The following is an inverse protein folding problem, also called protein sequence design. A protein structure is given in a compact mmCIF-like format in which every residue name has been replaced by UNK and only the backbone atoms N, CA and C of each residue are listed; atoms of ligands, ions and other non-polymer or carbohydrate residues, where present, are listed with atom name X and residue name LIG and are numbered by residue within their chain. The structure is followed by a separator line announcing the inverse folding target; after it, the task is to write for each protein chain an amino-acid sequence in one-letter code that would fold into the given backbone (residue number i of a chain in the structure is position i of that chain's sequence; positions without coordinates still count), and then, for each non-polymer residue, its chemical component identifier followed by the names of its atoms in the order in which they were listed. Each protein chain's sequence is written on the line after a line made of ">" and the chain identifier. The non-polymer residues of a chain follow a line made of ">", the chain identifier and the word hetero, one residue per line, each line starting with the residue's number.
data_IF_440426381542
#
_entry.id   IF_440426381542
#
_cell.length_a   1.000
_cell.length_b   1.000
_cell.length_c   1.000
_cell.angle_alpha   90.00
_cell.angle_beta   90.00
_cell.angle_gamma   90.00
#
_symmetry.space_group_name_H-M   'P 1'
#
loop_
_entity.id
_entity.type
_entity.pdbx_description
1 polymer ?
#
# COMPACT_ATOMS: atom_id res chain seq x y z
N UNK A 1 22.47 25.56 22.72
CA UNK A 1 23.78 25.95 21.89
C UNK A 1 22.44 26.51 20.80
N UNK A 2 24.06 27.27 20.36
CA UNK A 2 23.70 27.95 19.32
C UNK A 2 23.50 26.72 17.58
N UNK A 3 22.90 26.78 16.88
CA UNK A 3 22.67 26.14 15.27
C UNK A 3 24.15 25.64 15.04
N UNK A 4 24.73 26.59 14.70
CA UNK A 4 26.50 26.85 14.73
C UNK A 4 27.32 25.65 15.14
N UNK A 5 27.08 25.48 16.81
CA UNK A 5 27.72 24.97 17.62
C UNK A 5 27.03 23.72 17.62
N UNK A 6 25.78 23.00 17.14
CA UNK A 6 25.41 22.04 17.60
C UNK A 6 25.91 21.64 16.01
N UNK A 7 26.02 21.92 14.61
CA UNK A 7 26.09 21.58 13.45
C UNK A 7 28.06 21.11 13.80
N UNK A 8 28.98 22.09 14.76
CA UNK A 8 30.31 21.82 15.21
C UNK A 8 30.20 20.29 15.67
N UNK A 9 29.50 20.40 16.99
CA UNK A 9 29.15 18.85 17.74
C UNK A 9 29.23 17.89 16.82
N UNK A 10 27.99 17.57 15.97
CA UNK A 10 27.67 16.74 14.89
C UNK A 10 28.79 16.01 14.28
N UNK A 11 29.50 17.06 13.49
CA UNK A 11 30.55 17.05 12.50
C UNK A 11 31.92 16.54 13.28
N UNK A 12 32.06 16.85 14.67
CA UNK A 12 33.09 16.52 15.50
C UNK A 12 33.10 14.70 15.54
N UNK A 13 31.94 14.01 15.51
CA UNK A 13 31.66 12.69 15.87
C UNK A 13 31.86 11.99 14.83
N UNK A 14 31.71 12.39 13.55
CA UNK A 14 31.36 12.19 12.15
C UNK A 14 32.99 11.81 11.50
N UNK A 15 33.96 10.49 11.20
CA UNK A 15 35.22 10.28 10.63
C UNK A 15 34.31 9.97 9.08
N UNK A 16 34.49 10.64 8.25
CA UNK A 16 33.70 10.33 6.73
C UNK A 16 34.20 11.27 5.92
N UNK A 17 34.25 10.79 4.72
CA UNK A 17 35.15 11.07 3.48
C UNK A 17 34.67 11.16 2.33
N UNK A 18 35.26 11.27 1.28
CA UNK A 18 34.80 11.59 -0.27
C UNK A 18 33.57 10.04 -0.53
N UNK A 19 34.31 8.72 -0.26
CA UNK A 19 33.45 7.69 -0.29
C UNK A 19 32.27 7.46 0.38
N UNK A 20 32.47 7.88 1.40
CA UNK A 20 31.09 8.29 2.63
C UNK A 20 29.83 8.87 2.21
N UNK A 21 30.47 9.87 1.51
CA UNK A 21 29.65 10.92 0.87
C UNK A 21 28.88 10.33 -0.58
N UNK A 22 29.43 9.34 -1.27
CA UNK A 22 28.91 8.78 -2.42
C UNK A 22 27.51 7.70 -2.09
N UNK A 23 28.58 7.29 -0.76
CA UNK A 23 27.51 5.87 -0.72
C UNK A 23 26.28 6.42 0.25
N UNK A 24 26.02 7.87 0.89
CA UNK A 24 25.40 8.36 1.44
C UNK A 24 24.22 8.91 0.57
N UNK A 25 24.58 9.57 -0.62
CA UNK A 25 24.07 9.59 -1.83
C UNK A 25 23.09 8.79 -2.58
N UNK A 26 23.74 7.41 -2.65
CA UNK A 26 22.95 6.46 -2.78
C UNK A 26 22.07 6.31 -2.30
N UNK A 27 22.25 5.90 -0.81
CA UNK A 27 21.05 5.86 -0.26
C UNK A 27 19.79 6.70 0.40
N UNK A 28 20.48 7.92 -0.01
CA UNK A 28 19.48 9.25 -0.15
C UNK A 28 18.38 9.55 -1.30
N UNK A 29 18.92 9.03 -2.11
CA UNK A 29 18.41 8.93 -3.55
C UNK A 29 17.01 7.41 -3.41
N UNK A 30 16.94 6.57 -2.88
CA UNK A 30 16.38 5.68 -2.57
C UNK A 30 14.79 6.80 -1.59
N UNK A 31 15.32 7.20 -0.60
CA UNK A 31 14.39 7.77 0.38
C UNK A 31 13.52 9.03 -0.01
N UNK A 32 13.79 9.60 -1.68
CA UNK A 32 13.12 10.70 -1.88
C UNK A 32 11.70 10.18 -1.82
N UNK A 33 10.98 11.39 -1.48
CA UNK A 33 9.59 11.00 -1.35
C UNK A 33 8.73 10.47 -2.73
N UNK A 34 7.65 9.62 -2.76
CA UNK A 34 7.33 9.17 -3.77
C UNK A 34 6.06 9.95 -5.32
N UNK A 35 5.56 10.76 -3.93
CA UNK A 35 5.08 12.30 -4.58
C UNK A 35 5.99 12.79 -5.10
N UNK A 36 7.25 13.33 -4.70
CA UNK A 36 8.27 14.45 -5.80
C UNK A 36 9.22 13.02 -6.56
N UNK A 37 9.22 11.99 -6.34
CA UNK A 37 9.46 11.34 -7.56
C UNK A 37 8.83 10.80 -8.85
N UNK A 38 7.22 10.78 -8.12
CA UNK A 38 6.77 10.91 -9.48
C UNK A 38 6.18 11.94 -10.34
N UNK A 39 6.21 13.63 -9.32
CA UNK A 39 6.30 14.62 -10.20
C UNK A 39 7.64 14.70 -11.30
N UNK A 40 8.65 14.29 -11.17
CA UNK A 40 9.57 14.59 -12.10
C UNK A 40 9.49 15.60 -13.15
N UNK A 41 8.34 15.49 -13.79
CA UNK A 41 8.52 16.34 -15.17
C UNK A 41 8.04 17.79 -14.59
N UNK A 42 7.15 17.99 -13.43
CA UNK A 42 7.11 19.03 -12.86
C UNK A 42 8.14 20.13 -12.80
N UNK A 43 9.37 19.48 -11.94
CA UNK A 43 10.73 19.76 -11.88
C UNK A 43 11.20 20.56 -12.54
N UNK A 44 11.49 19.53 -13.85
CA UNK A 44 12.39 19.59 -14.70
C UNK A 44 11.63 20.91 -15.49
N UNK A 45 10.18 21.12 -15.65
CA UNK A 45 9.60 22.10 -16.36
C UNK A 45 9.59 23.23 -15.50
N UNK A 46 9.92 23.39 -14.39
CA UNK A 46 10.27 24.40 -13.49
C UNK A 46 11.41 25.00 -13.07
N UNK A 47 12.19 24.42 -13.81
CA UNK A 47 13.87 24.19 -12.96
C UNK A 47 14.10 25.50 -12.86
N UNK A 48 13.39 26.82 -13.77
CA UNK A 48 14.02 28.18 -13.31
C UNK A 48 13.20 29.07 -12.66
N UNK A 49 12.74 28.22 -11.44
CA UNK A 49 11.85 28.97 -10.60
C UNK A 49 11.91 27.99 -9.44
N UNK A 50 12.26 27.15 -9.40
CA UNK A 50 12.52 26.38 -8.34
C UNK A 50 13.87 26.32 -7.40
N UNK A 51 13.58 26.27 -6.22
CA UNK A 51 15.60 27.05 -5.54
C UNK A 51 15.45 25.86 -4.40
N UNK A 52 16.50 25.37 -3.75
CA UNK A 52 16.70 24.47 -2.82
C UNK A 52 17.48 25.03 -1.59
N UNK A 53 16.84 25.85 -0.55
CA UNK A 53 17.35 26.07 0.68
C UNK A 53 17.22 25.13 2.05
N UNK A 54 18.80 24.87 2.16
CA UNK A 54 18.74 23.56 3.21
C UNK A 54 19.50 23.89 4.30
N UNK A 55 19.52 23.60 5.64
CA UNK A 55 20.31 23.68 6.92
C UNK A 55 21.31 22.47 6.56
N UNK A 56 21.45 21.09 5.29
CA UNK A 56 22.23 20.07 4.78
C UNK A 56 23.42 20.92 4.06
N UNK A 57 23.99 19.75 3.31
CA UNK A 57 25.52 19.93 2.84
C UNK A 57 25.47 20.10 1.14
N UNK A 58 25.71 20.67 0.41
CA UNK A 58 25.76 20.18 -1.54
C UNK A 58 26.11 19.24 -1.93
N UNK A 59 27.06 18.66 -0.78
CA UNK A 59 27.71 17.92 -1.75
C UNK A 59 26.74 16.94 -1.86
N UNK A 60 25.79 16.67 -0.62
CA UNK A 60 25.16 14.94 -0.91
C UNK A 60 23.62 15.77 -1.80
N UNK A 61 23.42 17.50 -1.45
CA UNK A 61 21.88 17.67 -2.29
C UNK A 61 21.95 17.87 -3.25
N UNK A 62 23.53 18.45 -4.39
CA UNK A 62 23.39 18.65 -5.54
C UNK A 62 22.62 17.41 -6.48
N UNK A 63 23.75 16.53 -5.98
CA UNK A 63 23.13 15.29 -6.80
C UNK A 63 22.22 14.48 -7.37
N UNK A 64 21.13 14.75 -5.44
CA UNK A 64 20.06 14.32 -5.50
C UNK A 64 19.42 15.31 -6.66
N UNK A 65 19.15 16.48 -6.31
CA UNK A 65 17.81 17.22 -7.32
C UNK A 65 18.72 18.01 -8.35
N UNK A 66 19.76 17.14 -8.99
CA UNK A 66 20.17 17.29 -10.23
C UNK A 66 19.61 16.44 -11.10
N UNK A 67 19.10 15.39 -10.09
CA UNK A 67 18.20 14.13 -10.88
C UNK A 67 16.56 14.07 -11.10
N UNK A 68 16.24 15.51 -10.35
CA UNK A 68 15.18 16.42 -11.00
C UNK A 68 15.49 17.70 -11.82
N UNK A 69 16.20 17.83 -12.47
CA UNK A 69 16.61 18.67 -13.39
C UNK A 69 17.09 19.89 -12.58
N UNK A 70 17.53 20.55 -11.28
CA UNK A 70 17.33 21.13 -10.57
C UNK A 70 19.20 21.37 -10.70
N UNK A 71 19.32 23.00 -11.72
CA UNK A 71 20.28 23.43 -11.32
C UNK A 71 21.43 23.91 -10.22
N UNK A 72 22.73 23.27 -10.13
CA UNK A 72 23.50 23.53 -9.05
C UNK A 72 23.44 25.20 -8.00
N UNK A 73 23.81 25.88 -8.94
CA UNK A 73 22.98 27.19 -8.87
C UNK A 73 22.10 28.12 -8.28
N UNK A 74 21.28 26.95 -8.01
CA UNK A 74 19.48 27.28 -7.53
C UNK A 74 20.09 26.50 -5.90
N UNK A 75 21.20 25.45 -5.78
CA UNK A 75 20.89 24.77 -4.77
C UNK A 75 21.69 25.68 -3.72
N UNK A 76 21.24 25.92 -2.24
CA UNK A 76 21.95 26.59 -1.46
C UNK A 76 21.78 25.49 0.21
N UNK A 77 22.81 25.37 0.21
CA UNK A 77 23.02 24.30 1.44
C UNK A 77 24.58 24.86 1.97
N UNK A 78 24.88 24.17 3.20
CA UNK A 78 26.44 24.37 3.92
C UNK A 78 27.28 23.77 2.72
N UNK A 79 28.85 24.12 3.15
CA UNK A 79 29.84 23.15 2.35
C UNK A 79 30.53 22.42 3.34
N UNK A 80 30.74 21.02 3.50
CA UNK A 80 32.08 21.07 3.59
C UNK A 80 33.28 21.29 3.76
N UNK A 81 34.08 21.64 4.63
CA UNK A 81 35.78 21.96 4.25
C UNK A 81 36.67 20.09 4.42
N UNK A 82 37.52 20.17 3.83
CA UNK A 82 38.10 18.62 3.84
C UNK A 82 39.74 19.01 4.29
N UNK A 83 40.18 17.83 5.10
CA UNK A 83 41.74 17.89 5.22
C UNK A 83 42.41 17.43 3.26
N UNK A 84 44.08 17.61 3.86
CA UNK A 84 44.80 17.31 2.53
C UNK A 84 44.39 16.04 1.64
N UNK A 85 44.11 14.93 3.31
CA UNK A 85 43.35 13.30 3.16
C UNK A 85 42.15 13.44 2.28
N UNK A 86 41.27 14.16 2.18
CA UNK A 86 40.51 14.63 1.82
C UNK A 86 39.07 13.52 2.35
N UNK A 87 39.45 13.79 4.22
CA UNK A 87 38.42 13.26 5.38
C UNK A 87 37.42 14.94 5.62
N UNK A 88 36.31 14.75 6.21
CA UNK A 88 35.67 15.97 6.54
C UNK A 88 35.93 16.69 7.77
N UNK A 89 36.54 17.35 7.75
CA UNK A 89 37.42 18.34 9.21
C UNK A 89 36.27 19.42 9.35
N UNK A 90 35.66 20.03 8.50
CA UNK A 90 34.02 21.29 9.41
C UNK A 90 33.54 21.35 8.23
N UNK A 91 33.12 22.47 8.52
CA UNK A 91 31.82 23.37 7.13
C UNK A 91 32.35 24.94 7.47
N UNK A 92 31.89 25.23 6.37
CA UNK A 92 32.12 26.99 5.87
C UNK A 92 31.12 27.24 6.78
N UNK A 93 32.06 28.26 7.72
CA UNK A 93 31.49 28.92 9.08
C UNK A 93 30.97 30.86 8.43
N UNK A 94 30.90 30.84 7.16
CA UNK A 94 30.72 31.87 6.60
C UNK A 94 29.66 31.86 6.22
N UNK A 95 29.21 30.91 5.68
CA UNK A 95 27.83 30.35 4.99
C UNK A 95 26.89 30.60 5.70
N UNK A 96 25.73 31.40 5.42
CA UNK A 96 24.70 32.30 6.78
C UNK A 96 23.72 30.67 6.53
N UNK A 97 24.11 29.57 6.18
CA UNK A 97 22.62 28.70 6.14
C UNK A 97 23.98 27.47 7.81
N UNK A 98 24.79 28.13 7.78
CA UNK A 98 25.40 27.55 9.14
C UNK A 98 24.84 28.25 10.60
N UNK A 99 24.18 29.65 10.04
CA UNK A 99 23.67 30.30 11.57
C UNK A 99 22.39 29.85 11.84
N UNK A 100 21.54 30.49 12.71
CA UNK A 100 20.37 30.69 13.58
C UNK A 100 19.73 31.35 12.22
N UNK A 101 18.88 31.15 12.02
CA UNK A 101 17.67 32.34 10.69
C UNK A 101 18.19 31.97 9.70
N UNK A 102 19.68 31.19 9.02
CA UNK A 102 20.40 31.19 8.00
C UNK A 102 19.05 31.20 6.79
N UNK A 103 17.66 30.10 7.09
CA UNK A 103 16.99 30.15 5.51
C UNK A 103 16.62 31.14 5.81
N UNK A 104 15.60 32.41 6.29
CA UNK A 104 14.98 33.42 6.03
C UNK A 104 16.31 34.29 5.16
N UNK A 105 17.40 34.83 5.74
CA UNK A 105 18.32 35.68 5.70
C UNK A 105 18.80 34.83 3.82
N UNK A 106 18.57 33.81 3.35
CA UNK A 106 18.99 33.06 2.52
C UNK A 106 17.99 33.47 0.76
N UNK A 107 16.45 33.23 1.88
CA UNK A 107 15.46 33.26 1.17
C UNK A 107 16.01 35.29 0.45
N UNK A 108 15.74 36.46 2.00
CA UNK A 108 16.14 37.70 1.46
C UNK A 108 16.83 37.99 0.99
N UNK A 109 18.14 37.06 0.75
CA UNK A 109 19.32 37.82 -0.19
C UNK A 109 18.96 37.40 -1.69
N UNK A 110 18.12 36.07 -1.87
CA UNK A 110 17.38 35.84 -3.23
C UNK A 110 16.75 36.90 -3.74
N UNK A 111 15.85 38.09 -3.37
CA UNK A 111 15.21 39.18 -3.89
C UNK A 111 14.26 39.08 -4.58
N UNK A 112 13.56 37.86 -4.53
CA UNK A 112 12.92 37.05 -5.36
C UNK A 112 11.56 37.85 -5.41
N UNK A 113 10.75 38.32 -6.61
CA UNK A 113 9.52 38.88 -7.05
C UNK A 113 8.45 37.95 -7.00
N UNK A 114 7.24 38.56 -6.31
CA UNK A 114 6.23 38.01 -7.20
C UNK A 114 5.30 37.07 -5.61
N UNK A 115 4.32 35.79 -5.80
CA UNK A 115 4.49 35.02 -4.88
C UNK A 115 5.16 33.95 -4.97
N UNK A 116 5.63 33.78 -3.35
CA UNK A 116 6.48 32.63 -2.88
C UNK A 116 5.93 31.42 -2.43
N UNK A 117 5.94 30.27 -2.87
CA UNK A 117 5.86 28.82 -1.90
C UNK A 117 6.90 28.41 -1.23
N UNK A 118 7.15 28.20 -0.16
CA UNK A 118 8.04 27.58 0.74
C UNK A 118 7.33 26.53 1.12
N UNK A 119 7.91 24.71 0.65
CA UNK A 119 7.23 23.93 0.92
C UNK A 119 8.52 23.07 1.64
N UNK A 120 8.08 22.84 3.50
CA UNK A 120 9.28 22.07 4.17
C UNK A 120 8.69 21.40 5.05
N UNK A 121 9.22 20.65 5.84
CA UNK A 121 8.70 19.55 7.35
C UNK A 121 8.80 20.08 8.33
N UNK A 122 9.64 21.05 8.52
CA UNK A 122 10.03 22.00 9.94
C UNK A 122 9.92 23.31 10.30
N UNK A 123 9.82 23.55 11.61
CA UNK A 123 9.91 24.83 11.89
C UNK A 123 10.54 26.32 11.18
N UNK A 124 12.18 25.48 10.65
CA UNK A 124 13.02 26.70 10.07
C UNK A 124 12.42 26.66 8.61
N UNK A 125 11.83 26.23 8.09
CA UNK A 125 10.98 25.99 6.61
C UNK A 125 9.57 27.07 7.38
N UNK A 126 9.30 27.12 8.02
CA UNK A 126 7.86 27.92 8.18
C UNK A 126 8.35 29.14 8.67
N UNK A 127 9.54 29.52 9.42
CA UNK A 127 10.39 30.68 9.49
C UNK A 127 10.40 31.32 8.23
N UNK A 128 10.88 30.89 7.01
CA UNK A 128 10.88 31.58 5.45
C UNK A 128 9.73 32.07 5.32
N UNK A 129 8.48 32.01 5.67
CA UNK A 129 7.43 32.47 5.54
C UNK A 129 7.18 34.31 5.95
N UNK A 130 8.45 34.82 6.79
CA UNK A 130 9.16 36.03 7.43
C UNK A 130 9.97 36.65 6.46
N UNK A 131 10.55 35.93 5.85
CA UNK A 131 11.44 36.78 4.74
C UNK A 131 10.94 37.38 3.18
N UNK A 132 9.29 37.59 3.44
CA UNK A 132 9.20 38.28 2.27
C UNK A 132 7.61 38.72 2.52
N UNK A 133 6.65 39.64 1.80
CA UNK A 133 5.54 39.96 1.87
C UNK A 133 4.54 39.29 1.48
N UNK A 134 4.92 38.08 0.23
CA UNK A 134 3.99 37.35 -0.57
C UNK A 134 4.35 35.66 -0.15
N UNK A 135 4.87 35.40 0.80
CA UNK A 135 5.62 34.10 1.19
C UNK A 135 4.23 33.37 2.18
N UNK A 136 4.04 32.06 1.09
CA UNK A 136 3.35 31.15 1.90
C UNK A 136 3.94 29.93 2.24
N UNK A 137 4.05 29.26 3.25
CA UNK A 137 4.43 28.03 3.80
C UNK A 137 3.24 27.12 3.69
N UNK A 138 3.84 26.08 2.97
CA UNK A 138 2.99 24.77 3.20
C UNK A 138 4.02 23.66 3.74
N UNK A 139 3.41 22.98 5.14
CA UNK A 139 3.66 21.89 5.79
C UNK A 139 3.92 21.06 4.80
N UNK A 140 4.98 19.55 4.48
CA UNK A 140 5.07 18.94 3.60
C UNK A 140 5.17 17.65 4.68
N UNK A 141 4.19 16.96 5.10
CA UNK A 141 3.73 15.85 5.95
C UNK A 141 3.99 14.51 5.48
N UNK A 142 4.39 14.31 4.25
CA UNK A 142 4.30 12.66 3.41
C UNK A 142 5.38 11.73 4.30
N UNK A 143 6.38 12.05 5.00
CA UNK A 143 7.49 11.15 5.88
C UNK A 143 7.31 11.65 7.17
N UNK A 144 7.20 12.70 7.27
CA UNK A 144 6.99 13.76 8.99
C UNK A 144 5.81 14.37 9.03
N UNK A 145 5.05 14.31 10.10
CA UNK A 145 4.37 15.32 10.20
C UNK A 145 4.81 16.06 11.87
N UNK A 146 5.29 17.59 11.63
CA UNK A 146 5.71 17.70 12.73
C UNK A 146 4.66 19.26 13.27
N UNK A 147 4.27 19.00 14.09
CA UNK A 147 3.31 19.89 14.49
C UNK A 147 3.78 21.39 14.73
N UNK A 148 4.94 21.83 15.10
CA UNK A 148 5.63 23.11 14.98
C UNK A 148 5.42 23.36 13.47
N UNK A 149 5.46 23.02 12.41
CA UNK A 149 5.44 23.08 11.25
C UNK A 149 3.85 23.08 10.66
N UNK A 150 3.35 21.90 10.70
CA UNK A 150 1.95 21.70 10.59
C UNK A 150 0.77 22.43 10.60
N UNK A 151 0.88 23.11 12.09
CA UNK A 151 -0.23 24.10 13.18
C UNK A 151 0.08 25.73 12.61
N UNK A 152 1.57 26.00 12.03
CA UNK A 152 1.49 27.29 11.44
C UNK A 152 1.80 27.43 9.83
N UNK A 153 1.30 26.66 9.21
CA UNK A 153 1.27 26.34 7.78
C UNK A 153 -0.34 27.16 7.17
N UNK A 154 0.22 27.83 6.28
CA UNK A 154 -0.83 28.30 5.79
C UNK A 154 -1.81 26.75 5.04
N UNK A 155 -1.24 26.21 4.55
CA UNK A 155 -1.79 24.59 4.08
C UNK A 155 -0.75 23.48 4.41
N UNK A 156 -1.88 22.16 4.68
CA UNK A 156 -0.58 21.02 5.06
C UNK A 156 -0.87 20.40 3.93
N UNK A 157 0.52 19.75 3.39
CA UNK A 157 0.70 19.18 1.98
C UNK A 157 1.37 17.60 2.68
N UNK A 158 0.58 16.64 2.34
CA UNK A 158 0.99 15.03 2.87
C UNK A 158 1.41 14.65 2.26
N UNK A 159 1.44 15.18 0.63
CA UNK A 159 2.12 15.03 -0.50
C UNK A 159 2.56 16.57 -1.52
N UNK A 160 3.75 16.09 -2.05
CA UNK A 160 3.55 16.92 -3.42
C UNK A 160 2.40 16.94 -4.24
N UNK A 161 1.49 16.14 -4.74
CA UNK A 161 0.54 16.12 -5.56
C UNK A 161 -0.38 16.85 -4.72
N UNK A 162 -0.88 17.29 -3.09
CA UNK A 162 -1.26 17.99 -2.72
C UNK A 162 -1.44 19.74 -2.88
N UNK A 163 -0.29 19.93 -2.65
CA UNK A 163 0.79 21.18 -2.88
C UNK A 163 0.57 21.38 -4.38
N UNK A 164 0.45 20.72 -5.20
CA UNK A 164 0.32 20.96 -6.82
C UNK A 164 -1.21 21.23 -7.14
N UNK A 165 -1.97 20.50 -6.57
CA UNK A 165 -3.43 20.16 -6.63
C UNK A 165 -3.70 21.67 -6.57
N UNK A 166 -3.68 22.09 -4.84
CA UNK A 166 -4.01 23.60 -4.13
C UNK A 166 -3.81 23.94 -4.98
N UNK A 167 -2.87 24.34 -5.68
CA UNK A 167 -2.13 25.49 -5.97
C UNK A 167 -2.43 25.65 -7.81
N UNK A 168 -3.19 24.67 -8.17
CA UNK A 168 -3.07 24.71 -9.63
C UNK A 168 -2.53 24.78 -10.24
N UNK A 169 -1.61 23.62 -10.15
CA UNK A 169 -0.15 23.30 -10.94
C UNK A 169 -0.44 22.03 -11.56
N UNK A 170 0.40 21.76 -12.88
CA UNK A 170 0.35 20.19 -13.27
C UNK A 170 0.82 19.60 -12.68
N UNK A 171 0.66 18.10 -12.26
CA UNK A 171 0.76 16.84 -11.83
C UNK A 171 0.43 16.00 -12.39
N UNK A 172 1.27 14.60 -12.34
CA UNK A 172 1.28 13.68 -13.08
C UNK A 172 0.17 12.66 -12.50
N UNK A 173 -0.58 12.78 -11.74
CA UNK A 173 -2.06 12.34 -11.47
C UNK A 173 -2.78 12.66 -11.25
N UNK A 174 -4.42 12.77 -12.03
CA UNK A 174 -5.61 13.60 -11.80
C UNK A 174 -6.03 14.00 -10.41
N UNK A 175 -5.67 13.24 -9.58
CA UNK A 175 -6.56 13.64 -8.23
C UNK A 175 -5.99 12.99 -7.20
N UNK A 176 -4.95 13.94 -6.26
CA UNK A 176 -4.30 13.55 -5.11
C UNK A 176 -4.94 12.49 -4.12
N UNK A 177 -3.98 11.35 -3.92
CA UNK A 177 -4.64 10.07 -3.26
C UNK A 177 -4.46 10.21 -2.20
N UNK A 178 -4.53 11.27 -0.89
CA UNK A 178 -4.81 11.75 0.16
C UNK A 178 -6.21 12.27 0.55
N UNK A 179 -6.53 12.51 -0.80
CA UNK A 179 -8.29 13.14 -1.11
C UNK A 179 -9.15 11.85 -1.35
N UNK A 180 -8.44 10.71 -1.32
CA UNK A 180 -9.15 9.41 -1.83
C UNK A 180 -9.13 8.59 -0.38
N UNK A 181 -10.71 8.25 0.15
CA UNK A 181 -11.26 7.88 1.74
C UNK A 181 -11.57 6.30 1.45
N UNK A 182 -11.04 5.61 1.62
CA UNK A 182 -11.10 4.31 1.57
C UNK A 182 -11.54 3.48 3.11
N UNK A 183 -12.47 2.76 2.88
CA UNK A 183 -13.01 1.85 4.46
C UNK A 183 -12.72 0.78 3.88
N UNK A 184 -12.36 -0.23 4.97
CA UNK A 184 -12.06 -1.16 5.00
C UNK A 184 -12.84 -2.01 6.18
N UNK A 185 -13.52 -3.15 5.63
CA UNK A 185 -14.50 -3.90 6.45
C UNK A 185 -14.10 -5.21 6.97
N UNK A 186 -14.76 -5.60 7.79
CA UNK A 186 -14.72 -7.26 8.09
C UNK A 186 -13.46 -7.38 8.76
N UNK A 187 -12.64 -7.29 9.20
CA UNK A 187 -11.01 -7.46 9.28
C UNK A 187 -10.05 -7.61 8.24
N UNK A 188 -10.70 -7.33 6.90
CA UNK A 188 -9.36 -7.13 5.67
C UNK A 188 -8.19 -7.14 6.64
N UNK A 189 -6.96 -7.65 5.77
CA UNK A 189 -5.61 -8.08 6.74
C UNK A 189 -4.59 -6.70 6.65
N UNK A 190 -4.64 -6.37 7.81
CA UNK A 190 -3.72 -4.98 8.01
C UNK A 190 -2.82 -5.04 7.46
N UNK A 191 -1.92 -5.82 6.28
CA UNK A 191 -1.82 -5.87 5.49
C UNK A 191 -2.19 -4.68 3.94
N UNK A 192 -2.93 -4.85 3.71
CA UNK A 192 -3.74 -4.08 2.55
C UNK A 192 -4.07 -2.53 3.37
N UNK A 193 -4.32 -1.86 4.47
CA UNK A 193 -4.31 -0.74 5.03
C UNK A 193 -2.95 -0.11 4.99
N UNK A 194 -1.80 -1.12 4.93
CA UNK A 194 -0.56 -0.62 5.08
C UNK A 194 -0.03 -0.09 4.16
N UNK A 195 -0.36 -1.36 3.00
CA UNK A 195 -0.03 -0.95 1.33
C UNK A 195 -1.14 -0.06 0.75
N UNK A 196 -2.06 0.75 1.17
CA UNK A 196 -2.97 1.72 0.86
C UNK A 196 -2.39 2.65 1.38
N UNK A 197 -1.97 3.04 2.55
CA UNK A 197 -1.65 4.26 3.70
C UNK A 197 0.09 4.69 3.23
N UNK A 198 0.63 3.32 2.79
CA UNK A 198 1.76 3.80 2.03
C UNK A 198 1.67 4.16 0.64
N UNK A 199 0.51 4.03 -0.01
CA UNK A 199 0.76 4.69 -1.28
C UNK A 199 -0.27 5.98 -1.04
N UNK A 200 -0.62 6.50 -0.08
CA UNK A 200 -1.06 7.81 0.49
C UNK A 200 -2.35 7.81 0.70
N UNK A 201 -3.20 6.90 0.40
CA UNK A 201 -4.61 7.17 0.40
C UNK A 201 -4.99 7.38 1.98
N UNK A 202 -6.22 7.93 2.09
CA UNK A 202 -7.02 7.75 3.92
C UNK A 202 -7.71 6.30 3.74
N UNK A 203 -7.16 5.97 4.80
CA UNK A 203 -7.84 4.30 5.15
C UNK A 203 -8.34 4.75 6.46
N UNK A 204 -9.32 3.95 6.96
CA UNK A 204 -10.40 3.17 7.33
C UNK A 204 -10.23 2.11 7.74
N UNK A 205 -10.36 1.66 8.41
CA UNK A 205 -10.33 0.20 9.00
C UNK A 205 -10.87 -0.49 10.27
N UNK A 206 -12.52 -1.07 9.77
CA UNK A 206 -13.16 -1.66 10.96
C UNK A 206 -12.90 -3.03 10.92
N UNK A 207 -12.83 -3.96 12.12
CA UNK A 207 -12.67 -5.17 11.96
C UNK A 207 -14.12 -5.88 11.98
N UNK A 208 -15.45 -5.59 11.95
CA UNK A 208 -16.78 -5.76 12.32
C UNK A 208 -17.52 -5.62 10.45
N UNK A 209 -18.34 -5.80 10.28
CA UNK A 209 -19.06 -5.73 9.36
C UNK A 209 -20.24 -5.07 9.71
N UNK A 210 -20.79 -4.43 8.88
CA UNK A 210 -21.74 -3.26 8.87
C UNK A 210 -23.23 -3.57 8.77
N UNK A 211 -23.94 -3.82 9.60
CA UNK A 211 -26.09 -3.03 9.07
C UNK A 211 -25.57 -2.33 7.55
N UNK A 212 -26.86 -2.83 7.08
CA UNK A 212 -27.21 -1.86 5.40
C UNK A 212 -27.25 -0.08 6.03
N UNK A 213 -28.06 0.22 7.33
CA UNK A 213 -28.13 1.13 7.41
C UNK A 213 -27.15 2.04 8.37
N UNK A 214 -25.93 1.38 8.84
CA UNK A 214 -24.59 1.76 9.46
C UNK A 214 -23.91 1.98 8.37
N UNK A 215 -23.99 1.14 7.06
CA UNK A 215 -23.04 1.70 5.88
C UNK A 215 -23.60 2.78 4.96
N UNK A 216 -24.78 3.04 5.23
CA UNK A 216 -25.17 4.14 4.49
C UNK A 216 -24.95 5.11 4.99
N UNK A 217 -24.90 4.95 6.61
CA UNK A 217 -23.87 6.14 6.96
C UNK A 217 -22.36 6.47 6.76
N UNK A 218 -21.86 5.62 6.81
CA UNK A 218 -20.39 4.96 7.06
C UNK A 218 -19.90 5.55 5.54
N UNK A 219 -20.55 5.45 4.45
CA UNK A 219 -20.19 5.25 2.97
C UNK A 219 -19.79 6.46 2.10
N UNK A 220 -20.54 7.66 2.91
CA UNK A 220 -20.75 8.97 2.61
C UNK A 220 -19.65 9.79 2.75
N UNK A 221 -18.72 10.00 1.80
CA UNK A 221 -17.41 10.46 1.26
C UNK A 221 -16.42 9.43 1.00
N UNK A 222 -16.74 8.42 1.27
CA UNK A 222 -16.24 7.03 0.87
C UNK A 222 -15.69 6.94 -1.05
N UNK A 223 -14.75 7.28 -1.29
CA UNK A 223 -13.91 6.66 -2.69
C UNK A 223 -13.99 5.04 -3.08
N UNK A 224 -13.57 4.63 -2.43
CA UNK A 224 -12.97 2.42 -2.14
C UNK A 224 -13.46 1.89 -0.73
N UNK A 225 -14.40 1.28 -1.43
CA UNK A 225 -15.03 -0.09 -0.24
C UNK A 225 -14.31 -0.97 -0.11
N UNK A 226 -13.64 -1.66 0.67
CA UNK A 226 -13.40 -3.30 0.66
C UNK A 226 -14.07 -3.46 1.71
N UNK A 227 -14.60 -5.16 1.56
CA UNK A 227 -15.41 -5.82 2.01
C UNK A 227 -15.17 -7.00 1.78
N UNK A 228 -16.07 -8.71 3.00
CA UNK A 228 -15.68 -9.66 2.73
C UNK A 228 -16.80 -10.35 2.26
N UNK A 229 -17.68 -11.20 3.21
CA UNK A 229 -18.74 -12.45 2.22
C UNK A 229 -19.71 -11.81 3.48
N UNK A 230 -19.75 -10.91 4.70
CA UNK A 230 -21.05 -10.85 5.50
C UNK A 230 -21.60 -9.43 5.02
N UNK A 231 -21.09 -8.27 4.80
CA UNK A 231 -21.31 -7.22 4.64
C UNK A 231 -22.03 -6.70 3.16
N UNK A 232 -23.39 -6.51 3.06
CA UNK A 232 -23.95 -6.55 2.22
C UNK A 232 -24.05 -4.70 1.16
N UNK A 233 -23.85 -4.61 -0.12
CA UNK A 233 -23.95 -3.61 -0.57
C UNK A 233 -25.41 -3.71 -1.76
N UNK A 234 -25.94 -3.11 -1.13
CA UNK A 234 -27.33 -3.06 -1.36
C UNK A 234 -27.84 -1.70 -2.54
N UNK A 235 -28.66 -1.48 -3.25
CA UNK A 235 -29.33 -0.63 -4.01
C UNK A 235 -29.11 0.41 -3.39
N UNK A 236 -29.46 0.63 -2.21
CA UNK A 236 -30.10 1.26 -0.13
C UNK A 236 -28.71 2.35 -0.65
N UNK A 237 -27.69 0.98 -0.58
CA UNK A 237 -26.18 1.26 0.27
C UNK A 237 -25.64 2.18 -0.83
N UNK A 238 -25.92 2.08 -2.36
CA UNK A 238 -25.22 2.55 -3.33
C UNK A 238 -25.69 3.75 -3.55
N UNK A 239 -26.75 3.70 -3.28
CA UNK A 239 -27.69 5.43 -3.08
C UNK A 239 -27.61 6.49 -2.28
N UNK A 240 -26.94 5.79 -1.02
CA UNK A 240 -26.02 6.76 -0.76
C UNK A 240 -24.79 6.90 -0.42
N UNK A 241 -24.09 6.75 -1.67
CA UNK A 241 -22.82 6.71 -1.66
C UNK A 241 -22.91 7.87 -2.69
N UNK A 242 -22.44 8.74 -1.89
CA UNK A 242 -21.93 9.78 -2.99
C UNK A 242 -20.71 10.41 -4.14
N UNK A 243 -19.64 9.79 -3.71
CA UNK A 243 -18.31 9.45 -3.93
C UNK A 243 -17.20 8.14 -4.73
N UNK A 244 -18.49 7.06 -4.38
CA UNK A 244 -17.79 5.36 -4.33
C UNK A 244 -17.42 5.41 -5.85
N UNK A 245 -16.21 5.34 -6.49
CA UNK A 245 -16.26 4.83 -7.37
C UNK A 245 -15.58 3.54 -7.86
N UNK A 246 -15.22 2.43 -6.27
CA UNK A 246 -14.47 1.22 -6.66
C UNK A 246 -15.36 0.46 -5.25
N UNK A 247 -15.43 -0.77 -5.62
CA UNK A 247 -15.94 -1.90 -4.32
C UNK A 247 -14.75 -3.08 -4.64
N UNK A 248 -14.03 -3.60 -3.73
CA UNK A 248 -13.10 -4.79 -3.66
C UNK A 248 -13.90 -5.41 -2.86
N UNK A 249 -14.20 -6.83 -3.18
CA UNK A 249 -14.07 -8.13 -2.44
C UNK A 249 -13.67 -8.70 -2.04
N UNK A 250 -12.87 -8.72 -0.81
CA UNK A 250 -11.35 -9.60 -0.52
C UNK A 250 -12.21 -11.03 -0.70
N UNK A 251 -12.96 -11.46 -1.44
CA UNK A 251 -13.48 -12.97 -1.13
C UNK A 251 -13.76 -13.57 -2.30
N UNK A 252 -14.04 -14.85 -2.54
CA UNK A 252 -14.45 -14.87 -4.47
C UNK A 252 -15.86 -14.65 -4.44
N UNK A 253 -16.90 -14.92 -4.15
CA UNK A 253 -18.28 -14.49 -4.33
C UNK A 253 -18.39 -13.02 -4.49
N UNK A 254 -19.30 -12.46 -5.14
CA UNK A 254 -19.79 -11.06 -5.23
C UNK A 254 -21.13 -11.04 -4.93
N UNK A 255 -22.16 -12.02 -4.47
CA UNK A 255 -23.54 -12.36 -4.44
C UNK A 255 -23.95 -11.77 -2.97
N UNK A 256 -22.46 -10.76 -2.35
CA UNK A 256 -22.99 -9.68 -1.45
C UNK A 256 -23.33 -8.11 -1.81
N UNK A 257 -22.95 -7.85 -2.92
CA UNK A 257 -23.13 -6.94 -3.94
C UNK A 257 -24.06 -6.95 -5.08
N UNK A 258 -24.86 -5.95 -5.22
CA UNK A 258 -25.72 -5.43 -6.12
C UNK A 258 -24.76 -5.10 -7.56
N UNK A 259 -24.77 -6.09 -8.66
CA UNK A 259 -24.05 -5.88 -9.45
C UNK A 259 -24.18 -4.64 -10.45
N UNK A 260 -25.99 -5.10 -11.05
CA UNK A 260 -26.36 -4.48 -11.63
C UNK A 260 -26.48 -2.96 -10.89
N UNK A 261 -27.13 -2.58 -9.70
CA UNK A 261 -26.84 -1.16 -8.78
C UNK A 261 -25.46 -0.82 -9.14
N UNK A 262 -24.48 -1.35 -9.07
CA UNK A 262 -22.87 -0.94 -9.55
C UNK A 262 -22.81 -0.26 -10.36
N UNK A 263 -23.13 -0.67 -11.58
CA UNK A 263 -22.92 -1.02 -13.00
C UNK A 263 -23.90 0.57 -13.60
N UNK A 264 -24.91 0.63 -12.71
CA UNK A 264 -25.57 1.86 -13.44
C UNK A 264 -25.42 2.88 -12.44
N UNK A 265 -24.53 2.87 -11.39
CA UNK A 265 -23.81 3.99 -11.14
C UNK A 265 -22.52 4.15 -11.09
N UNK A 266 -22.26 3.35 -12.21
CA UNK A 266 -20.56 3.33 -12.83
C UNK A 266 -19.33 3.00 -11.93
N UNK A 267 -19.89 1.71 -10.92
CA UNK A 267 -19.04 1.57 -9.44
C UNK A 267 -18.24 0.56 -10.34
N UNK A 268 -16.94 0.47 -10.33
CA UNK A 268 -16.58 -0.67 -10.21
C UNK A 268 -16.31 -1.56 -9.01
N UNK A 269 -16.35 -3.11 -9.30
CA UNK A 269 -16.45 -4.22 -8.60
C UNK A 269 -15.39 -5.27 -8.54
N UNK A 270 -14.76 -5.59 -8.04
CA UNK A 270 -13.42 -6.32 -8.19
C UNK A 270 -13.32 -6.99 -7.08
N UNK A 271 -13.28 -8.91 -7.36
CA UNK A 271 -13.09 -9.44 -6.27
C UNK A 271 -11.84 -10.41 -6.31
N UNK A 272 -11.57 -11.30 -5.65
CA UNK A 272 -9.86 -12.33 -5.62
C UNK A 272 -10.47 -13.67 -5.87
N UNK A 273 -11.03 -13.79 -6.75
CA UNK A 273 -11.40 -15.42 -7.31
C UNK A 273 -10.44 -16.66 -7.03
N UNK A 274 -9.13 -16.32 -6.53
CA UNK A 274 -8.32 -17.90 -6.44
C UNK A 274 -7.01 -17.41 -5.85
N UNK A 275 -7.64 -16.40 -4.44
CA UNK A 275 -7.08 -16.32 -3.51
C UNK A 275 -7.05 -17.24 -2.35
N UNK A 276 -8.22 -18.21 -2.33
CA UNK A 276 -7.79 -19.27 -1.44
C UNK A 276 -8.06 -21.06 -2.16
N UNK A 277 -7.84 -20.59 -3.27
CA UNK A 277 -8.10 -22.02 -4.16
C UNK A 277 -7.11 -23.37 -3.48
N UNK A 278 -6.13 -22.89 -3.64
CA UNK A 278 -5.13 -23.80 -3.00
C UNK A 278 -5.68 -24.39 -1.63
N UNK A 279 -5.69 -23.49 -0.76
CA UNK A 279 -6.23 -23.77 0.88
C UNK A 279 -7.62 -24.57 0.99
N UNK A 280 -8.42 -24.59 0.12
CA UNK A 280 -9.87 -25.07 0.14
C UNK A 280 -9.17 -26.50 -0.49
N UNK A 281 -8.74 -26.41 -1.62
CA UNK A 281 -7.78 -28.24 -2.21
C UNK A 281 -7.60 -28.92 -1.29
N UNK A 282 -5.91 -28.33 0.22
CA UNK A 282 -5.09 -29.02 0.97
C UNK A 282 -6.60 -28.79 1.80
N UNK A 283 -7.14 -28.35 2.37
CA UNK A 283 -8.53 -28.67 3.50
C UNK A 283 -8.93 -29.95 3.05
N UNK A 284 -9.96 -29.97 1.94
CA UNK A 284 -10.60 -31.62 1.36
C UNK A 284 -9.38 -32.29 1.06
N UNK A 285 -8.55 -32.41 0.91
CA UNK A 285 -7.50 -33.96 0.29
C UNK A 285 -7.42 -34.02 2.13
N UNK A 286 -6.87 -33.02 2.91
CA UNK A 286 -6.78 -33.65 4.26
C UNK A 286 -8.15 -34.05 5.13
N UNK A 287 -9.25 -33.83 5.04
CA UNK A 287 -10.45 -34.08 5.07
C UNK A 287 -11.00 -35.65 4.30
N UNK A 288 -10.77 -35.80 3.18
CA UNK A 288 -10.81 -36.79 2.53
C UNK A 288 -9.96 -38.14 3.45
N UNK A 289 -8.83 -37.54 3.78
CA UNK A 289 -7.51 -38.69 4.17
C UNK A 289 -8.15 -39.08 5.68
N UNK A 290 -8.44 -37.99 6.58
CA UNK A 290 -9.10 -38.28 7.65
C UNK A 290 -10.26 -39.04 7.89
N UNK A 291 -11.66 -38.56 7.07
CA UNK A 291 -12.37 -39.47 7.25
C UNK A 291 -11.73 -40.73 6.73
N UNK A 292 -11.91 -41.19 5.26
CA UNK A 292 -11.42 -42.62 5.00
C UNK A 292 -10.67 -43.45 5.89
N UNK A 293 -9.43 -42.77 6.38
CA UNK A 293 -8.97 -43.59 7.96
C UNK A 293 -9.29 -43.53 9.18
N UNK A 294 -10.88 -42.74 9.36
CA UNK A 294 -11.08 -43.01 10.61
C UNK A 294 -10.71 -42.29 11.67
N UNK A 295 -10.07 -41.34 11.55
CA UNK A 295 -8.54 -40.77 12.62
C UNK A 295 -9.72 -39.87 13.41
N UNK A 296 -10.71 -38.93 12.77
CA UNK A 296 -11.60 -38.05 14.09
C UNK A 296 -12.22 -39.63 15.30
N UNK A 297 -12.49 -40.01 14.76
CA UNK A 297 -13.40 -41.31 15.97
C UNK A 297 -12.03 -41.71 16.94
N UNK A 298 -10.81 -42.43 16.15
CA UNK A 298 -9.93 -42.61 16.87
C UNK A 298 -9.53 -41.76 17.76
N UNK A 299 -9.16 -40.76 17.27
CA UNK A 299 -8.86 -39.33 18.35
C UNK A 299 -9.49 -39.01 19.47
N UNK A 300 -10.72 -39.10 18.90
CA UNK A 300 -12.06 -39.04 20.16
C UNK A 300 -11.89 -40.02 21.04
N UNK A 301 -11.56 -41.45 20.72
CA UNK A 301 -10.96 -42.57 21.51
C UNK A 301 -10.10 -42.25 22.63
N UNK A 302 -8.94 -41.88 21.72
CA UNK A 302 -7.82 -41.99 22.25
C UNK A 302 -7.72 -40.97 23.79
N UNK A 303 -8.56 -39.69 23.72
CA UNK A 303 -8.57 -38.84 24.60
C UNK A 303 -9.85 -39.03 25.05
N UNK A 304 -10.22 -40.07 25.49
CA UNK A 304 -10.74 -41.02 26.43
C UNK A 304 -10.03 -42.22 26.99
N UNK A 305 -8.82 -42.36 26.57
CA UNK A 305 -7.72 -43.21 27.25
C UNK A 305 -7.99 -44.98 26.41
N UNK A 306 -8.98 -44.83 25.45
CA UNK A 306 -9.27 -45.78 24.80
C UNK A 306 -8.32 -46.01 23.53
N UNK A 307 -7.75 -47.15 23.60
CA UNK A 307 -6.67 -47.44 22.49
C UNK A 307 -7.02 -48.42 21.48
N UNK A 308 -7.84 -47.87 19.99
CA UNK A 308 -8.63 -48.46 19.15
C UNK A 308 -7.56 -48.82 18.49
N UNK A 309 -6.82 -50.17 18.15
CA UNK A 309 -5.89 -50.68 17.04
C UNK A 309 -6.64 -51.76 16.28
N UNK A 310 -7.79 -51.57 15.63
CA UNK A 310 -8.98 -51.79 14.84
C UNK A 310 -8.62 -51.12 13.55
N UNK A 311 -7.99 -51.85 12.53
CA UNK A 311 -8.28 -51.53 10.69
C UNK A 311 -9.81 -51.41 10.34
N UNK A 312 -10.68 -51.94 10.94
CA UNK A 312 -12.18 -51.83 10.66
C UNK A 312 -12.47 -50.57 10.00
N UNK A 313 -13.01 -50.64 8.79
CA UNK A 313 -13.40 -49.04 7.99
C UNK A 313 -12.32 -48.23 8.02
N UNK A 314 -11.26 -49.15 7.67
CA UNK A 314 -10.05 -47.57 7.89
C UNK A 314 -9.21 -48.12 5.98
N UNK A 315 -10.02 -46.84 5.20
CA UNK A 315 -9.69 -47.33 3.71
C UNK A 315 -8.34 -46.18 2.66
N UNK A 316 -7.51 -46.88 2.56
CA UNK A 316 -6.78 -45.85 1.76
C UNK A 316 -7.28 -45.28 0.28
N UNK A 317 -7.16 -44.37 0.22
CA UNK A 317 -7.96 -43.21 -1.39
C UNK A 317 -7.62 -43.91 -2.30
N UNK A 318 -6.42 -44.30 -2.41
CA UNK A 318 -5.59 -44.69 -3.51
C UNK A 318 -6.66 -45.92 -4.60
N UNK A 319 -6.79 -45.32 -5.36
CA UNK A 319 -8.26 -46.04 -6.01
C UNK A 319 -9.18 -46.47 -6.21
N UNK A 320 -9.87 -45.43 -4.94
CA UNK A 320 -11.12 -44.66 -4.82
C UNK A 320 -11.38 -43.94 -5.81
N UNK A 321 -12.80 -43.59 -5.94
CA UNK A 321 -13.23 -43.00 -6.81
C UNK A 321 -14.18 -40.89 -6.18
N UNK A 322 -13.17 -40.20 -6.72
CA UNK A 322 -13.36 -39.09 -6.47
C UNK A 322 -14.53 -38.35 -6.91
N UNK A 323 -15.88 -37.79 -6.24
CA UNK A 323 -17.03 -37.09 -7.34
C UNK A 323 -16.55 -35.75 -7.35
N UNK A 324 -16.64 -34.68 -7.90
CA UNK A 324 -16.40 -33.79 -7.72
C UNK A 324 -17.80 -32.72 -8.10
N UNK A 325 -18.46 -32.11 -7.60
CA UNK A 325 -19.66 -31.29 -8.20
C UNK A 325 -19.12 -30.44 -8.12
N UNK A 326 -19.27 -29.68 -9.76
CA UNK A 326 -18.36 -27.80 -9.45
C UNK A 326 -17.12 -28.05 -9.76
N UNK A 327 -16.62 -28.14 -11.37
CA UNK A 327 -15.34 -28.00 -12.08
C UNK A 327 -14.76 -26.71 -12.62
N UNK A 328 -15.29 -25.60 -11.29
CA UNK A 328 -14.42 -24.49 -11.41
C UNK A 328 -12.87 -24.27 -10.73
N UNK A 329 -12.29 -23.60 -10.46
CA UNK A 329 -11.15 -23.14 -10.05
C UNK A 329 -10.56 -24.13 -9.00
N UNK A 330 -11.54 -24.09 -8.27
CA UNK A 330 -11.20 -25.46 -6.91
C UNK A 330 -11.19 -26.64 -7.49
N UNK A 331 -12.63 -27.26 -8.02
CA UNK A 331 -12.38 -28.63 -8.34
C UNK A 331 -11.58 -28.78 -9.48
N UNK A 332 -11.37 -27.82 -10.29
CA UNK A 332 -10.29 -28.69 -11.75
C UNK A 332 -9.01 -28.66 -10.54
N UNK A 333 -8.73 -28.06 -9.60
CA UNK A 333 -7.11 -27.90 -8.96
C UNK A 333 -7.11 -29.16 -8.33
N UNK A 334 -8.50 -29.56 -7.26
CA UNK A 334 -8.15 -30.63 -6.77
C UNK A 334 -8.41 -31.76 -7.58
N UNK A 335 -8.60 -32.01 -8.46
CA UNK A 335 -8.85 -33.17 -9.49
C UNK A 335 -7.36 -33.45 -9.76
N UNK A 336 -6.84 -32.99 -10.29
CA UNK A 336 -5.20 -33.05 -10.49
C UNK A 336 -4.63 -33.08 -9.10
N UNK A 337 -4.65 -32.59 -7.99
CA UNK A 337 -4.07 -33.01 -6.60
C UNK A 337 -4.74 -34.68 -6.40
N UNK A 338 -5.43 -35.21 -6.56
CA UNK A 338 -6.48 -35.96 -5.94
C UNK A 338 -6.06 -37.47 -7.17
N UNK A 339 -5.39 -36.97 -7.85
CA UNK A 339 -5.18 -37.65 -9.08
C UNK A 339 -3.35 -38.29 -9.09
N UNK A 340 -2.69 -37.22 -8.53
CA UNK A 340 -1.37 -37.41 -7.91
C UNK A 340 -1.35 -38.70 -7.01
N UNK A 341 -3.07 -38.40 -5.92
CA UNK A 341 -2.48 -39.48 -4.36
C UNK A 341 -3.12 -40.56 -5.55
N UNK A 342 -3.56 -40.87 -6.38
CA UNK A 342 -3.72 -42.22 -7.11
C UNK A 342 -5.44 -42.32 -6.99
N UNK A 343 -6.25 -41.31 -6.78
CA UNK A 343 -7.51 -41.48 -6.69
C UNK A 343 -8.26 -41.62 -8.36
N UNK A 344 -9.22 -41.85 -8.66
CA UNK A 344 -10.07 -41.91 -9.85
C UNK A 344 -10.98 -40.46 -9.95
N UNK A 345 -10.53 -39.55 -10.67
CA UNK A 345 -11.63 -38.67 -10.76
C UNK A 345 -12.83 -38.66 -11.86
N UNK A 346 -14.14 -38.20 -10.92
CA UNK A 346 -15.35 -37.91 -12.13
C UNK A 346 -16.01 -36.80 -11.53
N UNK A 347 -16.54 -35.57 -12.38
CA UNK A 347 -16.71 -34.61 -11.82
C UNK A 347 -17.84 -34.10 -13.00
N UNK A 348 -19.06 -33.12 -12.39
CA UNK A 348 -20.19 -32.95 -12.94
C UNK A 348 -19.98 -31.63 -12.71
N UNK A 349 -20.46 -30.31 -13.87
CA UNK A 349 -20.07 -29.04 -13.93
C UNK A 349 -21.87 -29.02 -14.86
N UNK A 350 -22.47 -27.47 -14.18
CA UNK A 350 -23.37 -26.93 -15.22
C UNK A 350 -23.23 -26.82 -16.67
N UNK A 351 -21.90 -25.83 -16.19
CA UNK A 351 -21.10 -25.71 -17.81
C UNK A 351 -20.63 -26.71 -18.23
N UNK A 352 -20.42 -26.62 -19.83
CA UNK A 352 -19.24 -27.39 -20.15
C UNK A 352 -17.87 -26.91 -19.89
N UNK A 353 -17.31 -28.00 -19.14
CA UNK A 353 -15.79 -27.93 -18.55
C UNK A 353 -15.33 -28.47 -19.32
N UNK A 354 -13.69 -27.92 -19.75
CA UNK A 354 -12.68 -29.42 -20.25
C UNK A 354 -11.87 -29.99 -19.04
N UNK A 355 -12.07 -31.32 -19.40
CA UNK A 355 -11.39 -32.36 -18.07
C UNK A 355 -9.82 -31.83 -18.40
N UNK A 356 -9.14 -31.83 -16.66
CA UNK A 356 -7.93 -31.87 -16.93
C UNK A 356 -7.39 -33.58 -16.34
N UNK A 357 -5.90 -34.11 -16.97
CA UNK A 357 -5.55 -34.72 -16.24
C UNK A 357 -6.51 -36.14 -17.15
N UNK A 358 -6.63 -37.15 -16.58
CA UNK A 358 -7.35 -38.25 -16.63
C UNK A 358 -8.98 -38.21 -16.01
N UNK A 359 -9.09 -37.26 -15.19
CA UNK A 359 -10.61 -36.75 -14.66
C UNK A 359 -11.60 -36.73 -15.83
N UNK A 360 -12.84 -37.65 -15.67
CA UNK A 360 -13.94 -37.93 -16.91
C UNK A 360 -15.27 -37.09 -16.04
N UNK A 361 -15.72 -35.90 -17.36
CA UNK A 361 -17.16 -35.82 -17.03
C UNK A 361 -18.58 -37.01 -16.76
N UNK A 362 -19.38 -36.68 -15.91
CA UNK A 362 -20.80 -37.32 -16.04
C UNK A 362 -21.30 -36.47 -17.05
N UNK A 363 -22.16 -37.10 -16.99
CA UNK A 363 -23.69 -36.31 -17.89
C UNK A 363 -24.85 -35.93 -17.16
N UNK A 364 -24.83 -36.40 -15.84
CA UNK A 364 -25.39 -35.57 -14.89
C UNK A 364 -25.40 -36.55 -13.54
N UNK A 365 -25.45 -35.51 -12.25
CA UNK A 365 -25.21 -35.29 -11.08
C UNK A 365 -26.05 -36.95 -10.61
N UNK A 366 -26.83 -37.58 -10.68
CA UNK A 366 -27.49 -39.00 -10.31
C UNK A 366 -26.51 -39.99 -10.52
N UNK A 367 -25.74 -40.05 -12.29
CA UNK A 367 -24.58 -40.56 -12.62
C UNK A 367 -23.66 -40.95 -11.53
N UNK A 368 -22.98 -39.60 -11.06
CA UNK A 368 -22.11 -39.25 -10.59
C UNK A 368 -21.84 -39.90 -9.28
N UNK A 369 -23.00 -39.19 -8.80
CA UNK A 369 -23.42 -39.72 -6.90
C UNK A 369 -23.41 -41.32 -7.16
N UNK A 370 -23.73 -41.95 -8.22
CA UNK A 370 -24.05 -43.81 -8.15
C UNK A 370 -22.56 -44.58 -8.15
N UNK A 371 -21.56 -43.81 -8.23
CA UNK A 371 -20.42 -44.81 -8.63
C UNK A 371 -19.30 -43.96 -7.76
N UNK A 372 -19.20 -42.59 -7.46
CA UNK A 372 -18.56 -42.08 -6.28
C UNK A 372 -18.12 -42.78 -5.17
N UNK A 373 -16.93 -42.90 -4.44
CA UNK A 373 -16.82 -43.50 -3.30
C UNK A 373 -16.57 -42.24 -2.14
N UNK A 374 -16.43 -41.11 -2.79
CA UNK A 374 -16.46 -39.79 -1.92
C UNK A 374 -16.77 -38.77 -3.21
N UNK A 375 -17.47 -37.68 -2.46
CA UNK A 375 -18.08 -36.67 -3.18
C UNK A 375 -17.71 -35.33 -2.23
#
# INVERSE_FOLDING_TARGET
>A
ISFTDGLRKRLSIIEANSEHLEKLIRRLRKKVSKSISRNQTFFTANRDKIYVISAGFKEFIVPIVADFGIPADRVYGNTFTFDKRGNINGFDKANVLSQSGGKVKQLEALGLKGEIFVVGDGYTDYQMKFGGEKVKFFAFTENIDRESASSNADHVTPSLDEFLYHNNLPMEISYPKNRIRVLLLENIHAQAEEAMRSEGYQVERLTKALSEDELCEAIKGVSILGIRSKTRVTKKVLAAADRLAAIGAFCIGTNQIDLEASLERGVAVFNAPYSNTRSVVELVIGEIILLMRGIPEKDRLTHRGIWDKSANNSNEIRGKTLGIVGYGNIGSQLSVLAEGLGMKVIFFDKVDKLALGNAQRMTNLRALLKIADIV
#
